data_IF_508891446102
#
_entry.id   IF_508891446102
#
_cell.length_a   1.000
_cell.length_b   1.000
_cell.length_c   1.000
_cell.angle_alpha   90.00
_cell.angle_beta   90.00
_cell.angle_gamma   90.00
#
_symmetry.space_group_name_H-M   'P 1'
#
loop_
_entity.id
_entity.type
_entity.pdbx_description
1 polymer ?
#
# COMPACT_ATOMS: atom_id res chain seq x y z
N UNK A 1 17.31 10.04 -19.36
CA UNK A 1 17.43 8.60 -18.83
C UNK A 1 16.68 7.98 -20.09
N UNK A 2 17.20 7.77 -20.89
CA UNK A 2 16.72 6.80 -22.02
C UNK A 2 16.04 5.32 -21.95
N UNK A 3 15.04 4.87 -21.57
CA UNK A 3 14.95 3.49 -21.90
C UNK A 3 15.29 2.52 -22.76
N UNK A 4 15.91 1.81 -22.28
CA UNK A 4 17.22 0.57 -22.99
C UNK A 4 16.64 0.51 -24.19
N UNK A 5 17.26 0.07 -25.24
CA UNK A 5 16.43 -0.67 -26.69
C UNK A 5 16.32 -1.95 -26.72
N UNK A 6 17.57 -2.59 -26.05
CA UNK A 6 17.70 -4.07 -26.04
C UNK A 6 17.59 -5.28 -24.64
N UNK A 7 16.99 -6.13 -25.16
CA UNK A 7 17.11 -6.88 -23.39
C UNK A 7 17.98 -7.31 -22.96
N UNK A 8 19.16 -7.66 -23.43
CA UNK A 8 20.43 -7.92 -22.35
C UNK A 8 21.15 -6.85 -21.72
N UNK A 9 20.50 -5.74 -21.97
CA UNK A 9 21.28 -4.57 -21.42
C UNK A 9 20.21 -4.60 -20.35
N UNK A 10 18.81 -5.25 -20.17
CA UNK A 10 17.73 -4.92 -19.11
C UNK A 10 17.94 -6.03 -18.19
N UNK A 11 18.79 -7.16 -18.35
CA UNK A 11 19.22 -8.26 -17.59
C UNK A 11 20.42 -7.95 -16.78
N UNK A 12 21.64 -7.20 -17.04
CA UNK A 12 22.21 -6.89 -16.44
C UNK A 12 21.98 -5.35 -15.51
N UNK A 13 21.15 -4.89 -15.68
CA UNK A 13 20.51 -4.00 -15.16
C UNK A 13 19.75 -4.69 -13.33
N UNK A 14 19.30 -5.67 -13.41
CA UNK A 14 19.11 -6.15 -12.59
C UNK A 14 20.06 -6.73 -11.67
N UNK A 15 21.59 -6.48 -12.30
CA UNK A 15 22.40 -7.32 -10.97
C UNK A 15 22.74 -6.24 -10.17
N UNK A 16 22.59 -5.05 -10.65
CA UNK A 16 23.17 -3.84 -9.94
C UNK A 16 22.73 -3.71 -8.61
N UNK A 17 22.98 -3.39 -7.58
CA UNK A 17 22.93 -3.38 -6.25
C UNK A 17 21.40 -2.55 -6.03
N UNK A 18 21.22 -1.90 -6.67
CA UNK A 18 20.20 -0.22 -6.58
C UNK A 18 18.80 -0.94 -7.35
N UNK A 19 19.28 -2.21 -8.15
CA UNK A 19 17.69 -2.78 -8.32
C UNK A 19 17.78 -3.98 -7.51
N UNK A 20 18.27 -4.48 -7.26
CA UNK A 20 17.99 -5.73 -5.97
C UNK A 20 17.39 -5.10 -4.70
N UNK A 21 17.55 -4.00 -4.15
CA UNK A 21 17.42 -3.01 -2.95
C UNK A 21 15.43 -2.41 -3.45
N UNK A 22 15.06 -2.20 -4.73
CA UNK A 22 13.82 -1.62 -5.16
C UNK A 22 13.08 -2.95 -5.62
N UNK A 23 13.67 -4.32 -5.57
CA UNK A 23 12.48 -5.20 -5.87
C UNK A 23 12.30 -6.18 -4.54
N UNK A 24 13.39 -6.11 -3.33
CA UNK A 24 13.24 -6.36 -1.86
C UNK A 24 12.21 -5.33 -1.27
N UNK A 25 11.88 -3.90 -2.20
CA UNK A 25 11.03 -3.39 -1.09
C UNK A 25 9.76 -3.93 -0.71
N UNK A 26 9.23 -5.38 -0.85
CA UNK A 26 8.25 -5.84 0.25
C UNK A 26 8.29 -6.20 1.01
N UNK A 27 9.84 -6.53 1.45
CA UNK A 27 10.00 -6.64 2.75
C UNK A 27 10.33 -5.28 3.78
N UNK A 28 10.36 -4.15 3.26
CA UNK A 28 10.55 -2.90 3.80
C UNK A 28 9.29 -2.33 3.98
N UNK A 29 8.44 -2.86 3.35
CA UNK A 29 6.32 -2.42 3.47
C UNK A 29 5.83 -3.14 4.59
N UNK A 30 6.53 -4.45 4.80
CA UNK A 30 6.26 -5.23 5.35
C UNK A 30 6.36 -4.48 7.02
N UNK A 31 7.86 -4.25 7.74
CA UNK A 31 8.35 -3.25 8.72
C UNK A 31 7.77 -1.92 8.74
N UNK A 32 7.01 -1.58 7.95
CA UNK A 32 6.70 -0.03 7.89
C UNK A 32 4.99 -0.37 8.82
N UNK A 33 4.36 -1.70 8.14
CA UNK A 33 3.09 -1.73 8.27
C UNK A 33 3.58 -2.19 10.38
N UNK A 34 4.58 -2.69 10.88
CA UNK A 34 4.90 -3.35 12.14
C UNK A 34 4.75 -2.43 13.16
N UNK A 35 5.81 -0.62 11.77
CA UNK A 35 6.11 0.64 12.64
C UNK A 35 4.77 0.95 12.75
N UNK A 36 3.78 1.08 12.20
CA UNK A 36 2.67 2.08 12.24
C UNK A 36 1.36 0.75 12.85
N UNK A 37 1.28 -0.10 13.30
CA UNK A 37 0.59 -1.14 14.23
C UNK A 37 1.28 -0.16 15.58
N UNK A 38 2.23 -0.55 15.82
CA UNK A 38 2.83 -0.17 16.86
C UNK A 38 2.47 1.15 17.79
N UNK A 39 2.74 2.15 16.81
CA UNK A 39 2.01 3.13 17.40
C UNK A 39 0.78 3.53 17.54
N UNK A 40 -0.02 2.80 16.38
CA UNK A 40 -1.51 3.04 16.71
C UNK A 40 -1.77 2.28 18.09
N UNK A 41 -1.31 1.15 18.22
CA UNK A 41 -1.51 0.60 19.80
C UNK A 41 -1.07 1.64 21.08
N UNK A 42 -0.05 2.29 21.02
CA UNK A 42 0.84 3.48 21.75
C UNK A 42 0.07 4.84 21.71
N UNK A 43 -0.70 4.91 21.12
CA UNK A 43 -1.68 6.06 20.48
C UNK A 43 -3.03 5.88 21.62
N UNK A 44 -3.39 4.54 21.15
CA UNK A 44 -4.62 4.00 22.33
C UNK A 44 -4.14 4.09 23.17
N UNK A 45 -3.31 3.72 23.51
CA UNK A 45 -2.96 3.33 25.45
C UNK A 45 -3.15 4.64 25.66
N UNK A 46 -1.85 5.93 25.13
CA UNK A 46 -2.06 7.11 25.77
C UNK A 46 -3.33 7.77 26.01
N UNK A 47 -4.37 7.62 24.32
CA UNK A 47 -5.36 8.33 24.55
C UNK A 47 -6.24 7.61 25.62
N UNK A 48 -6.37 6.66 25.99
CA UNK A 48 -7.07 5.61 27.11
C UNK A 48 -6.92 5.82 28.55
N UNK A 49 -5.95 6.01 29.01
CA UNK A 49 -5.44 6.58 30.17
C UNK A 49 -6.23 8.16 30.46
N UNK A 50 -5.72 8.97 29.00
CA UNK A 50 -6.98 10.59 29.85
C UNK A 50 -8.25 10.49 29.54
N UNK A 51 -8.49 9.56 27.97
CA UNK A 51 -10.41 9.52 27.96
C UNK A 51 -10.79 8.45 27.28
N UNK A 52 -11.49 8.02 27.82
CA UNK A 52 -12.44 6.81 26.72
C UNK A 52 -12.35 7.39 25.58
N UNK A 53 -12.30 6.32 24.72
CA UNK A 53 -12.51 7.14 22.89
C UNK A 53 -13.91 6.44 22.61
N UNK A 54 -14.65 7.03 22.28
CA UNK A 54 -16.43 6.67 21.90
C UNK A 54 -16.31 6.31 20.06
N UNK A 55 -17.10 5.75 20.06
CA UNK A 55 -17.58 5.60 18.72
C UNK A 55 -17.71 6.77 17.73
N UNK A 56 -18.14 7.90 18.15
CA UNK A 56 -18.73 9.50 17.52
C UNK A 56 -17.28 10.07 17.22
N UNK A 57 -16.20 9.56 17.97
CA UNK A 57 -14.48 10.39 17.47
C UNK A 57 -13.43 9.49 16.60
N UNK A 58 -14.19 8.06 15.69
CA UNK A 58 -13.77 7.46 14.73
C UNK A 58 -13.92 8.30 13.81
N UNK A 59 -15.09 8.67 13.34
CA UNK A 59 -14.58 9.66 12.28
C UNK A 59 -13.71 10.75 11.70
N UNK A 60 -13.35 12.05 12.99
CA UNK A 60 -12.69 13.06 13.46
C UNK A 60 -10.94 11.98 13.43
N UNK A 61 -10.97 11.04 14.01
CA UNK A 61 -9.61 10.21 14.15
C UNK A 61 -9.52 10.03 12.63
N UNK A 62 -9.99 9.51 11.79
CA UNK A 62 -10.05 9.18 10.58
C UNK A 62 -10.22 10.75 9.44
N UNK A 63 -10.34 11.58 9.89
CA UNK A 63 -10.41 12.95 9.03
C UNK A 63 -8.89 13.18 9.55
N UNK A 64 -8.48 13.22 10.44
CA UNK A 64 -7.40 14.01 10.94
C UNK A 64 -6.62 13.23 10.12
N UNK A 65 -6.32 12.04 10.28
CA UNK A 65 -5.41 11.03 9.64
C UNK A 65 -5.67 11.37 8.14
N UNK A 66 -6.85 11.31 7.26
CA UNK A 66 -6.66 11.24 6.22
C UNK A 66 -6.26 13.23 5.70
N UNK A 67 -6.52 14.03 6.30
CA UNK A 67 -5.58 15.72 6.14
C UNK A 67 -4.06 15.67 5.93
N UNK A 68 -3.58 14.46 7.10
CA UNK A 68 -2.18 14.51 7.08
C UNK A 68 -1.57 13.93 5.84
N UNK A 69 -2.38 12.29 5.59
CA UNK A 69 -1.16 11.82 4.94
C UNK A 69 -2.03 11.99 3.08
N UNK A 70 -3.30 12.61 2.94
CA UNK A 70 -3.88 12.72 1.93
C UNK A 70 -3.07 14.08 0.61
N UNK A 71 -2.70 15.00 1.11
CA UNK A 71 -1.81 16.48 0.71
C UNK A 71 -0.63 15.67 -0.10
N UNK A 72 0.34 14.48 1.12
CA UNK A 72 1.37 13.97 -0.30
C UNK A 72 0.99 13.14 -0.98
N UNK A 73 0.04 11.88 -0.51
CA UNK A 73 -0.40 11.59 -1.75
C UNK A 73 -0.94 12.08 -3.74
N UNK A 74 -2.28 13.12 -2.69
CA UNK A 74 -2.62 13.81 -4.10
C UNK A 74 -1.35 14.54 -4.62
N UNK A 75 -0.35 14.58 -4.20
CA UNK A 75 0.87 15.47 -4.59
C UNK A 75 1.50 14.41 -5.49
N UNK A 76 2.06 13.32 -4.88
CA UNK A 76 2.47 12.12 -5.90
C UNK A 76 1.50 11.85 -7.29
N UNK A 77 -0.33 11.76 -6.63
CA UNK A 77 -0.61 11.12 -8.06
C UNK A 77 -0.75 12.09 -9.14
N UNK A 78 -0.58 13.18 -8.24
CA UNK A 78 -0.98 14.85 -9.81
C UNK A 78 0.72 14.61 -9.97
N UNK A 79 1.71 14.53 -9.37
CA UNK A 79 2.87 14.54 -10.63
C UNK A 79 2.87 13.01 -11.53
N UNK A 80 2.69 11.86 -10.80
CA UNK A 80 2.16 10.78 -11.97
C UNK A 80 1.36 10.88 -13.25
N UNK A 81 0.16 11.39 -12.46
CA UNK A 81 -0.50 12.16 -13.88
C UNK A 81 -0.35 13.15 -15.06
N UNK A 82 1.13 14.08 -14.40
CA UNK A 82 1.13 14.88 -15.70
C UNK A 82 2.45 14.96 -16.31
N UNK A 83 3.39 15.40 -14.88
CA UNK A 83 5.10 14.95 -15.29
C UNK A 83 5.62 13.81 -15.95
N UNK A 84 5.31 12.53 -14.84
CA UNK A 84 5.86 11.26 -15.60
C UNK A 84 5.72 10.71 -17.37
N UNK A 85 4.74 11.38 -17.79
CA UNK A 85 5.01 11.62 -19.15
C UNK A 85 5.60 12.16 -19.78
N UNK A 86 6.92 13.45 -19.23
CA UNK A 86 7.82 14.12 -19.60
C UNK A 86 9.11 13.82 -19.42
N UNK A 87 9.37 12.53 -18.46
CA UNK A 87 10.60 12.44 -17.73
C UNK A 87 11.72 11.48 -18.67
N UNK A 88 11.07 10.79 -19.10
CA UNK A 88 11.37 9.43 -19.90
C UNK A 88 10.74 9.51 -21.44
N UNK A 89 12.07 8.86 -22.17
CA UNK A 89 11.58 9.08 -23.75
C UNK A 89 12.24 7.40 -24.24
N UNK A 90 11.34 7.04 -25.32
CA UNK A 90 11.84 5.42 -25.85
C UNK A 90 9.71 4.50 -26.36
N UNK A 91 10.42 3.79 -26.90
CA UNK A 91 8.91 3.19 -26.98
C UNK A 91 8.37 2.56 -25.73
N UNK A 92 9.43 1.70 -24.74
CA UNK A 92 9.17 1.23 -23.69
C UNK A 92 8.04 2.08 -22.80
N UNK A 93 8.85 3.27 -22.70
CA UNK A 93 8.37 4.41 -21.68
C UNK A 93 7.39 4.79 -22.24
N UNK A 94 6.09 4.64 -24.07
CA UNK A 94 5.15 5.12 -24.10
C UNK A 94 4.23 3.90 -23.34
N UNK A 95 4.64 2.54 -24.09
CA UNK A 95 3.95 1.72 -23.26
C UNK A 95 3.36 1.34 -22.18
N UNK A 96 4.40 1.32 -21.41
CA UNK A 96 4.67 0.87 -19.98
C UNK A 96 3.87 2.44 -18.77
N UNK A 97 4.51 3.30 -19.31
CA UNK A 97 4.53 4.46 -18.76
C UNK A 97 3.10 5.19 -19.23
N UNK A 98 2.97 5.99 -19.86
CA UNK A 98 2.05 6.74 -20.78
C UNK A 98 0.64 6.29 -21.08
N UNK A 99 0.73 4.92 -21.71
CA UNK A 99 -0.38 4.39 -21.95
C UNK A 99 -1.22 3.77 -20.71
N UNK A 100 0.05 2.89 -20.00
CA UNK A 100 -0.79 2.05 -18.36
C UNK A 100 -0.65 3.48 -17.16
N UNK A 101 0.21 3.85 -16.35
CA UNK A 101 0.42 4.24 -15.45
C UNK A 101 0.10 5.50 -15.58
N UNK A 102 0.57 6.24 -16.45
CA UNK A 102 -0.28 7.83 -16.44
C UNK A 102 -1.91 7.96 -16.93
N UNK A 103 -2.38 7.27 -17.60
CA UNK A 103 -3.72 6.69 -17.98
C UNK A 103 -4.66 6.51 -17.16
N UNK A 104 -4.15 4.95 -16.16
CA UNK A 104 -5.05 4.65 -14.79
C UNK A 104 -5.31 6.06 -13.86
N UNK A 105 -3.80 6.35 -13.71
CA UNK A 105 -3.81 7.67 -12.67
C UNK A 105 -4.85 8.53 -13.03
N UNK A 106 -5.08 8.91 -14.18
CA UNK A 106 -6.00 10.14 -14.67
C UNK A 106 -7.08 9.83 -13.64
N UNK A 107 -7.26 8.34 -14.39
CA UNK A 107 -8.81 7.65 -14.20
C UNK A 107 -9.22 7.44 -13.32
N UNK A 108 -8.66 6.61 -12.30
CA UNK A 108 -9.14 6.46 -10.79
C UNK A 108 -7.96 7.15 -9.67
N UNK A 109 -7.50 8.59 -9.94
CA UNK A 109 -7.01 9.51 -8.89
C UNK A 109 -7.94 9.53 -7.60
N UNK A 110 -9.35 9.43 -7.65
CA UNK A 110 -10.01 9.88 -6.51
C UNK A 110 -9.99 8.19 -5.97
N UNK A 111 -10.15 7.24 -6.13
CA UNK A 111 -10.32 5.78 -5.83
C UNK A 111 -8.57 6.00 -4.72
N UNK A 112 -7.32 6.45 -5.18
CA UNK A 112 -6.29 6.66 -4.58
C UNK A 112 -6.42 7.78 -3.89
N UNK A 113 -6.81 8.79 -3.73
CA UNK A 113 -6.79 9.81 -2.56
C UNK A 113 -7.96 9.41 -1.68
N UNK A 114 -9.16 8.27 -1.59
CA UNK A 114 -10.23 7.74 -0.58
C UNK A 114 -9.42 6.96 -0.15
N UNK A 115 -8.15 6.00 -0.77
CA UNK A 115 -7.49 4.53 -0.13
C UNK A 115 -8.47 3.84 -0.28
N UNK A 116 -9.33 3.61 -1.63
CA UNK A 116 -10.32 2.41 -2.01
C UNK A 116 -9.53 1.44 -3.11
N UNK A 117 -8.33 1.92 -3.39
CA UNK A 117 -7.79 1.13 -4.80
C UNK A 117 -7.40 -0.01 -4.24
N UNK A 118 -7.68 -0.21 -2.83
CA UNK A 118 -7.22 -2.00 -3.33
C UNK A 118 -7.86 -2.46 -2.98
N UNK A 119 -9.45 -2.09 -2.63
CA UNK A 119 -11.03 -2.89 -3.49
C UNK A 119 -11.56 -2.92 -4.83
N UNK A 120 -11.32 -1.55 -5.44
CA UNK A 120 -11.93 -1.40 -6.56
C UNK A 120 -10.78 -1.34 -8.04
N UNK A 121 -10.06 -1.26 -7.91
CA UNK A 121 -8.97 -1.35 -8.54
C UNK A 121 -7.90 -2.23 -8.54
N UNK A 122 -7.99 -3.58 -8.19
CA UNK A 122 -6.66 -4.67 -8.04
C UNK A 122 -5.46 -4.64 -8.82
N UNK A 123 -6.32 -4.37 -10.05
CA UNK A 123 -5.02 -4.55 -11.55
C UNK A 123 -4.38 -2.94 -12.32
N UNK A 124 -4.93 -1.83 -11.24
CA UNK A 124 -4.08 -0.55 -11.84
C UNK A 124 -4.19 0.28 -10.81
N UNK A 125 -2.60 -0.24 -10.78
CA UNK A 125 -1.69 0.91 -10.07
C UNK A 125 -1.32 2.02 -10.68
N UNK A 126 -1.61 3.03 -9.97
CA UNK A 126 -0.93 4.71 -10.77
C UNK A 126 0.24 4.94 -9.97
N UNK A 127 0.81 4.57 -8.85
CA UNK A 127 2.09 4.33 -8.08
C UNK A 127 2.20 3.05 -7.10
N UNK A 128 2.98 2.59 -7.26
CA UNK A 128 3.69 1.19 -6.43
C UNK A 128 3.59 1.93 -4.63
N UNK A 129 4.08 3.46 -4.66
CA UNK A 129 3.64 3.27 -2.80
C UNK A 129 2.24 3.61 -2.76
N UNK A 130 1.30 3.77 -3.58
CA UNK A 130 -0.08 4.43 -3.27
C UNK A 130 -0.66 3.08 -2.50
N UNK A 131 -0.68 2.06 -2.84
CA UNK A 131 -1.32 0.79 -2.55
C UNK A 131 -1.25 0.50 -0.76
N UNK A 132 0.29 0.67 -0.56
CA UNK A 132 0.48 0.47 1.18
C UNK A 132 -0.23 1.52 2.18
N UNK A 133 -0.03 2.79 1.36
CA UNK A 133 -0.45 4.13 2.67
C UNK A 133 -2.22 3.66 2.21
N UNK A 134 -2.67 3.09 1.54
CA UNK A 134 -3.97 3.01 1.28
C UNK A 134 -4.42 1.69 2.38
N UNK A 135 -4.04 0.30 2.30
CA UNK A 135 -3.95 -0.68 3.13
C UNK A 135 -3.54 0.04 4.77
N UNK A 136 -2.75 0.18 4.86
CA UNK A 136 -2.11 1.29 6.08
C UNK A 136 -3.24 1.74 6.23
N UNK A 137 -4.03 2.44 5.96
CA UNK A 137 -5.41 3.41 6.15
C UNK A 137 -6.44 2.74 6.18
N UNK A 138 -6.33 1.18 5.87
CA UNK A 138 -7.69 0.53 5.90
C UNK A 138 -7.10 -0.54 7.39
N UNK A 139 -5.85 -0.63 7.60
CA UNK A 139 -5.56 -1.73 8.62
C UNK A 139 -5.85 -0.81 10.02
N UNK A 140 -5.36 0.96 9.74
CA UNK A 140 -6.20 1.87 10.72
C UNK A 140 -7.48 1.21 11.19
N UNK A 141 -8.39 1.80 10.39
CA UNK A 141 -9.74 1.54 10.45
C UNK A 141 -10.28 0.33 11.04
N UNK A 142 -9.73 -0.23 10.47
CA UNK A 142 -10.06 -1.87 11.28
C UNK A 142 -9.61 -2.11 12.50
N UNK A 143 -8.61 -1.65 13.03
CA UNK A 143 -7.60 -2.10 14.06
C UNK A 143 -8.75 -1.34 15.20
N UNK A 144 -8.72 0.04 14.65
CA UNK A 144 -9.81 0.92 15.83
C UNK A 144 -11.29 0.36 15.91
N UNK A 145 -11.86 -0.20 15.09
CA UNK A 145 -13.29 -1.07 14.91
C UNK A 145 -13.08 -1.93 15.74
N UNK A 146 -12.49 -2.92 15.80
CA UNK A 146 -12.16 -3.90 16.46
C UNK A 146 -11.77 -3.14 18.38
N UNK A 147 -10.78 -2.37 18.46
CA UNK A 147 -10.49 -1.54 19.58
C UNK A 147 -12.22 -1.41 20.07
N UNK A 148 -13.09 -0.79 19.45
CA UNK A 148 -14.31 -0.37 19.88
C UNK A 148 -15.59 -0.91 20.33
N UNK A 149 -15.45 -2.23 19.31
CA UNK A 149 -16.50 -3.06 19.43
C UNK A 149 -16.10 -4.07 20.04
N UNK A 150 -14.97 -4.49 20.80
CA UNK A 150 -14.68 -5.48 21.64
C UNK A 150 -14.10 -4.83 23.44
N UNK A 151 -15.02 -5.81 23.97
CA UNK A 151 -14.81 -5.29 25.75
C UNK A 151 -13.28 -5.86 26.04
N UNK A 152 -12.90 -5.42 26.97
CA UNK A 152 -11.53 -5.54 27.55
C UNK A 152 -11.18 -6.40 27.73
N UNK A 153 -11.80 -8.18 28.16
CA UNK A 153 -11.85 -9.22 28.07
C UNK A 153 -12.08 -10.13 27.30
N UNK A 154 -12.57 -9.47 25.56
CA UNK A 154 -12.71 -10.69 24.52
C UNK A 154 -11.40 -10.05 23.35
N UNK A 155 -11.13 -8.64 23.92
CA UNK A 155 -9.98 -8.22 22.73
C UNK A 155 -8.78 -9.33 22.35
N UNK A 156 -8.21 -9.70 23.46
CA UNK A 156 -6.79 -10.60 23.53
C UNK A 156 -7.35 -11.81 21.97
N UNK A 157 -8.83 -12.13 22.49
CA UNK A 157 -9.53 -13.09 21.29
C UNK A 157 -9.63 -12.64 19.99
N UNK A 158 -10.42 -11.36 20.08
CA UNK A 158 -10.29 -11.03 18.95
C UNK A 158 -8.97 -10.58 17.86
N UNK A 159 -7.93 -10.14 18.89
CA UNK A 159 -6.77 -9.91 18.08
C UNK A 159 -6.27 -11.00 17.60
N UNK A 160 -6.27 -12.36 18.31
CA UNK A 160 -5.59 -13.50 17.74
C UNK A 160 -6.31 -13.86 16.73
N UNK A 161 -7.34 -14.31 16.60
CA UNK A 161 -8.35 -14.38 15.40
C UNK A 161 -7.79 -13.41 14.04
N UNK A 162 -7.86 -12.16 14.74
CA UNK A 162 -7.20 -11.66 13.33
C UNK A 162 -5.46 -11.42 13.01
N UNK A 163 -4.57 -12.50 13.55
CA UNK A 163 -3.41 -12.62 13.42
C UNK A 163 -3.44 -13.81 12.66
N UNK A 164 -4.71 -14.83 13.29
CA UNK A 164 -4.19 -16.07 12.49
C UNK A 164 -5.04 -16.06 10.84
N UNK A 165 -6.29 -14.83 10.92
CA UNK A 165 -6.92 -15.25 9.89
C UNK A 165 -5.61 -14.01 8.32
N UNK A 166 -4.90 -12.92 9.22
CA UNK A 166 -3.18 -12.21 8.52
C UNK A 166 -2.63 -13.18 8.18
N UNK A 167 -2.51 -14.56 9.13
CA UNK A 167 -1.45 -15.46 8.46
C UNK A 167 -1.67 -16.59 7.36
N UNK A 168 -3.11 -16.72 8.05
CA UNK A 168 -3.81 -18.29 6.97
C UNK A 168 -4.34 -17.44 5.57
N UNK A 169 -4.98 -16.24 5.43
CA UNK A 169 -5.50 -15.37 4.45
C UNK A 169 -4.41 -15.29 3.01
N UNK A 170 -2.98 -15.16 3.06
CA UNK A 170 -2.22 -14.98 1.84
C UNK A 170 -1.90 -15.95 1.52
N UNK A 171 -1.62 -17.29 2.62
CA UNK A 171 -1.55 -18.60 1.68
C UNK A 171 -2.36 -19.26 1.24
N UNK A 172 -3.47 -19.22 1.39
CA UNK A 172 -4.79 -19.65 1.84
C UNK A 172 -4.99 -19.18 -0.13
N UNK A 173 -5.09 -17.73 -0.53
CA UNK A 173 -4.87 -16.80 -1.37
C UNK A 173 -3.87 -16.95 -2.60
N UNK A 174 -2.66 -17.59 -2.10
CA UNK A 174 -1.80 -17.78 -3.67
C UNK A 174 -2.23 -19.63 -3.94
N UNK A 175 -2.74 -20.31 -2.42
CA UNK A 175 -2.89 -21.83 -3.24
C UNK A 175 -3.89 -21.86 -3.93
N UNK A 176 -5.14 -20.91 -3.62
CA UNK A 176 -6.73 -21.06 -4.72
C UNK A 176 -6.35 -20.56 -6.24
N UNK A 177 -5.54 -19.26 -5.80
CA UNK A 177 -4.99 -18.61 -7.26
C UNK A 177 -3.86 -19.18 -8.27
N UNK A 178 -3.14 -20.55 -7.78
CA UNK A 178 -2.03 -20.81 -8.44
C UNK A 178 -0.72 -19.87 -8.55
N UNK A 179 -0.59 -18.64 -7.59
CA UNK A 179 0.18 -17.82 -7.83
C UNK A 179 1.77 -18.26 -7.30
N UNK A 180 2.71 -18.09 -7.70
CA UNK A 180 4.27 -18.17 -7.67
C UNK A 180 4.59 -17.14 -5.72
N UNK A 181 4.76 -17.89 -4.83
CA UNK A 181 4.46 -17.20 -3.50
C UNK A 181 6.05 -16.23 -3.62
N UNK A 182 6.67 -16.26 -4.90
CA UNK A 182 7.93 -15.28 -4.83
C UNK A 182 7.82 -14.85 -6.30
N UNK A 183 7.93 -13.31 -6.56
CA UNK A 183 8.35 -13.13 -8.19
C UNK A 183 9.20 -13.65 -8.33
N UNK A 184 9.97 -14.80 -9.18
CA UNK A 184 10.60 -15.34 -9.95
C UNK A 184 10.70 -14.92 -11.29
N UNK A 185 12.10 -13.89 -12.04
CA UNK A 185 12.00 -13.42 -12.81
C UNK A 185 12.91 -14.94 -13.28
N UNK A 186 12.03 -15.56 -14.41
CA UNK A 186 13.32 -16.51 -15.16
C UNK A 186 13.63 -15.61 -16.19
N UNK A 187 14.95 -16.34 -16.41
CA UNK A 187 15.72 -15.67 -17.64
C UNK A 187 15.14 -16.73 -18.54
N UNK A 188 14.81 -15.87 -19.87
CA UNK A 188 14.03 -16.13 -21.45
C UNK A 188 15.03 -16.04 -22.56
#
# INVERSE_FOLDING_TARGET
MGFIDSPHDFEKTYETFHFHLIYNGLMIVQIFFVMSAFLQAYNIQIRSETKPIKWSQLPRLFFARWCRLTPANAAMIAFSATWLRHMGSGPLWKLYVTNSVVADCRKYWWLHVLYLNNYCSEDRLCALQTWHVAADTQLFAIGMFVYLATESSGRWLALTLLLLVGMTAPALHVWLQDLDALVLMSPE
#
